data_IF_658884887707
#
_entry.id   IF_658884887707
#
_cell.length_a   1.000
_cell.length_b   1.000
_cell.length_c   1.000
_cell.angle_alpha   90.00
_cell.angle_beta   90.00
_cell.angle_gamma   90.00
#
_symmetry.space_group_name_H-M   'P 1'
#
loop_
_entity.id
_entity.type
_entity.pdbx_description
1 polymer ?
#
# COMPACT_ATOMS: atom_id res chain seq x y z
N UNK A 1 -15.60 -1.95 11.48
CA UNK A 1 -14.00 -1.20 11.22
C UNK A 1 -13.50 -2.91 10.49
N UNK A 2 -12.70 -2.93 9.44
CA UNK A 2 -12.39 -3.71 8.47
C UNK A 2 -11.00 -4.44 9.27
N UNK A 3 -10.67 -5.11 9.31
CA UNK A 3 -9.07 -5.63 9.98
C UNK A 3 -8.13 -5.46 8.48
N UNK A 4 -7.49 -4.28 8.75
CA UNK A 4 -6.24 -3.94 7.82
C UNK A 4 -5.58 -5.23 7.55
N UNK A 5 -4.94 -5.17 6.46
CA UNK A 5 -3.82 -6.20 5.94
C UNK A 5 -2.89 -6.32 6.95
N UNK A 6 -2.11 -7.13 7.85
CA UNK A 6 -1.41 -7.70 8.95
C UNK A 6 -0.03 -7.20 7.76
N UNK A 7 0.87 -6.11 8.26
CA UNK A 7 1.76 -5.95 7.93
C UNK A 7 3.25 -6.59 9.20
N UNK A 8 4.41 -6.30 8.46
CA UNK A 8 5.20 -6.61 9.09
C UNK A 8 5.63 -7.78 9.04
N UNK A 9 6.99 -8.48 9.16
CA UNK A 9 7.63 -9.61 9.57
C UNK A 9 7.79 -9.34 11.26
N UNK A 10 6.77 -10.48 12.05
CA UNK A 10 6.95 -10.48 13.25
C UNK A 10 8.42 -11.81 13.71
N UNK A 11 9.10 -9.98 14.09
CA UNK A 11 10.59 -10.49 14.87
C UNK A 11 10.70 -10.78 16.25
N UNK A 12 9.53 -11.05 16.35
CA UNK A 12 9.41 -11.91 17.75
C UNK A 12 10.21 -11.78 19.12
N UNK A 13 10.52 -10.53 18.94
CA UNK A 13 11.36 -9.41 20.41
C UNK A 13 10.64 -8.50 20.42
N UNK A 14 10.66 -7.80 21.22
CA UNK A 14 10.23 -6.18 21.76
C UNK A 14 11.35 -5.49 21.64
N UNK A 15 10.33 -4.09 20.63
CA UNK A 15 11.43 -3.24 20.30
C UNK A 15 11.84 -2.64 21.41
N UNK A 16 12.64 -1.43 21.47
CA UNK A 16 12.91 -1.05 22.74
C UNK A 16 12.32 0.29 22.60
N UNK A 17 12.32 0.97 23.37
CA UNK A 17 11.28 2.27 23.46
C UNK A 17 12.00 3.34 22.45
N UNK A 18 13.30 3.41 22.53
CA UNK A 18 14.24 4.19 22.42
C UNK A 18 14.43 4.24 20.51
N UNK A 19 14.49 2.75 20.11
CA UNK A 19 14.48 2.49 18.51
C UNK A 19 13.04 2.79 17.98
N UNK A 20 11.78 2.15 18.80
CA UNK A 20 10.48 2.57 18.74
C UNK A 20 10.28 4.49 18.02
N UNK A 21 10.87 5.30 18.90
CA UNK A 21 11.03 6.65 18.83
C UNK A 21 11.78 6.81 17.60
N UNK A 22 13.49 6.51 17.03
CA UNK A 22 13.50 6.37 15.38
C UNK A 22 13.17 6.50 14.24
N UNK A 23 12.59 5.04 14.77
CA UNK A 23 11.80 4.59 13.24
C UNK A 23 10.23 5.27 13.30
N UNK A 24 9.74 5.85 14.37
CA UNK A 24 8.62 7.04 14.36
C UNK A 24 8.71 8.20 13.60
N UNK A 25 10.00 8.58 13.95
CA UNK A 25 10.37 9.97 13.41
C UNK A 25 10.50 10.01 11.73
N UNK A 26 11.14 8.43 11.23
CA UNK A 26 11.21 8.26 10.29
C UNK A 26 9.71 8.36 8.76
N UNK A 27 8.95 7.30 10.48
CA UNK A 27 7.56 7.09 9.39
C UNK A 27 6.92 8.46 9.40
N UNK A 28 7.01 9.16 10.09
CA UNK A 28 6.50 10.96 9.82
C UNK A 28 6.87 11.25 9.17
N UNK A 29 8.25 11.06 8.83
CA UNK A 29 8.77 12.00 7.89
C UNK A 29 8.25 11.67 6.21
N UNK A 30 8.28 10.11 6.24
CA UNK A 30 7.68 9.67 4.85
C UNK A 30 6.19 9.71 4.39
N UNK A 31 5.51 9.59 6.00
CA UNK A 31 3.65 10.38 6.02
C UNK A 31 4.09 11.40 5.30
N UNK A 32 4.42 12.60 5.84
CA UNK A 32 4.63 13.58 5.35
C UNK A 32 4.77 13.87 3.96
N UNK A 33 6.45 13.66 3.21
CA UNK A 33 5.88 13.30 2.24
C UNK A 33 5.50 12.54 1.59
N UNK A 34 4.80 11.55 1.58
CA UNK A 34 3.59 10.96 1.00
C UNK A 34 2.48 11.57 0.40
N UNK A 35 1.97 12.22 1.95
CA UNK A 35 0.62 13.78 1.78
C UNK A 35 1.15 14.41 0.66
N UNK A 36 2.32 15.29 0.16
CA UNK A 36 1.92 16.21 -0.42
C UNK A 36 1.47 15.52 -1.94
N UNK A 37 1.95 14.07 -2.00
CA UNK A 37 1.32 13.35 -3.46
C UNK A 37 0.01 13.45 -3.73
N UNK A 38 -0.29 14.24 -4.77
CA UNK A 38 -1.92 14.53 -5.48
C UNK A 38 -2.53 13.16 -5.77
N UNK A 39 -3.72 12.57 -4.99
CA UNK A 39 -4.40 11.71 -5.15
C UNK A 39 -3.97 10.35 -4.01
N UNK A 40 -2.89 10.74 -3.30
CA UNK A 40 -2.58 10.12 -2.28
C UNK A 40 -3.30 10.29 -1.53
N UNK A 41 -4.07 9.39 -0.44
CA UNK A 41 -4.32 9.98 1.28
C UNK A 41 -3.51 8.72 2.53
N UNK A 42 -2.93 9.45 2.82
CA UNK A 42 -1.68 9.00 4.17
C UNK A 42 -2.77 8.74 5.65
N UNK A 43 -2.50 7.21 5.77
CA UNK A 43 -2.92 7.13 7.20
C UNK A 43 -1.79 6.61 7.88
N UNK A 44 -1.09 6.78 9.29
CA UNK A 44 0.08 6.11 10.16
C UNK A 44 -0.97 5.22 10.92
N UNK A 45 -0.09 3.94 11.16
CA UNK A 45 -1.13 2.54 11.87
C UNK A 45 0.06 2.32 12.45
N UNK A 46 -0.33 0.89 12.75
CA UNK A 46 0.79 0.03 13.62
C UNK A 46 0.63 -1.38 12.97
N UNK A 47 2.52 -1.33 12.77
CA UNK A 47 2.52 -3.10 12.36
C UNK A 47 2.61 -3.81 13.29
N UNK A 48 3.10 -5.50 12.77
CA UNK A 48 2.71 -6.08 13.89
C UNK A 48 3.63 -6.61 15.14
N UNK A 49 4.75 -5.61 14.85
CA UNK A 49 5.73 -5.63 15.81
C UNK A 49 5.25 -4.37 16.95
N UNK A 50 4.63 -3.62 16.53
CA UNK A 50 3.87 -2.32 17.53
C UNK A 50 4.42 -1.08 17.00
N UNK A 51 5.74 -1.12 15.64
CA UNK A 51 5.84 -0.02 15.38
C UNK A 51 4.73 0.96 14.59
N UNK A 52 5.42 2.30 14.83
CA UNK A 52 4.48 3.27 14.02
C UNK A 52 5.08 2.46 12.60
N UNK A 53 3.93 2.81 11.14
CA UNK A 53 3.94 2.36 10.06
C UNK A 53 3.34 3.41 9.10
N UNK A 54 2.92 3.42 7.62
CA UNK A 54 2.67 4.29 7.23
C UNK A 54 1.59 3.62 5.94
N UNK A 55 0.42 3.70 5.92
CA UNK A 55 -0.29 3.24 4.50
C UNK A 55 -1.15 4.54 3.83
N UNK A 56 -0.32 4.23 2.65
CA UNK A 56 -1.15 5.12 1.16
C UNK A 56 -1.61 4.31 0.46
N UNK A 57 -3.06 5.45 0.44
CA UNK A 57 -4.24 5.05 -0.52
C UNK A 57 -4.46 5.89 -1.23
N UNK A 58 -4.36 4.90 -2.96
CA UNK A 58 -4.66 5.33 -4.20
C UNK A 58 -5.74 5.24 -4.74
N UNK A 59 -7.16 6.21 -5.35
CA UNK A 59 -8.21 5.26 -5.80
C UNK A 59 -7.98 4.99 -7.53
N UNK A 60 -8.93 3.74 -7.35
CA UNK A 60 -8.45 3.25 -8.76
C UNK A 60 -8.65 3.93 -9.85
N UNK A 61 -9.89 4.74 -9.54
CA UNK A 61 -10.66 5.56 -10.80
C UNK A 61 -9.40 6.65 -11.49
N UNK A 62 -8.55 7.20 -10.06
CA UNK A 62 -7.40 7.99 -10.51
C UNK A 62 -6.37 7.41 -11.30
N UNK A 63 -6.08 5.59 -11.10
CA UNK A 63 -4.79 4.92 -11.13
C UNK A 63 -5.34 4.46 -13.00
N UNK A 64 -6.38 3.95 -13.19
CA UNK A 64 -7.17 3.02 -14.04
C UNK A 64 -8.34 3.42 -14.59
N UNK A 65 -7.83 3.09 -16.21
CA UNK A 65 -9.67 3.18 -16.72
C UNK A 65 -10.70 1.86 -16.06
N UNK A 66 -12.56 2.17 -16.34
CA UNK A 66 -13.18 1.03 -16.06
C UNK A 66 -12.61 -0.10 -15.98
N UNK A 67 -12.35 -1.18 -15.57
CA UNK A 67 -12.30 -2.50 -15.68
C UNK A 67 -10.98 -2.91 -16.32
N UNK A 68 -10.22 -1.58 -16.34
CA UNK A 68 -8.30 -2.09 -16.99
C UNK A 68 -7.54 -2.53 -15.32
N UNK A 69 -6.30 -2.42 -16.05
CA UNK A 69 -5.56 -2.58 -15.23
C UNK A 69 -4.12 -1.89 -15.61
N UNK A 70 -3.77 -0.68 -17.01
CA UNK A 70 -3.27 -0.13 -17.12
C UNK A 70 -3.04 1.20 -16.68
N UNK A 71 -2.42 1.42 -16.03
CA UNK A 71 -1.86 2.88 -15.59
C UNK A 71 -2.35 4.36 -16.31
N UNK A 72 -3.63 4.98 -15.67
CA UNK A 72 -2.96 6.18 -16.71
C UNK A 72 -1.97 6.76 -17.02
N UNK A 73 -1.73 8.39 -17.67
CA UNK A 73 -0.77 9.20 -17.30
C UNK A 73 -0.58 10.03 -16.03
N UNK A 74 -1.89 10.35 -15.61
CA UNK A 74 -1.89 11.38 -14.32
C UNK A 74 -1.07 10.28 -13.11
N UNK A 75 -1.82 8.99 -13.26
CA UNK A 75 -1.45 7.75 -12.67
C UNK A 75 0.16 7.69 -12.06
N UNK A 76 0.74 7.41 -13.64
CA UNK A 76 2.04 7.56 -13.84
C UNK A 76 2.82 8.68 -13.33
N UNK A 77 2.49 10.04 -13.17
CA UNK A 77 3.19 11.42 -12.84
C UNK A 77 3.24 11.61 -11.24
N UNK A 78 2.05 10.83 -10.71
CA UNK A 78 1.73 10.50 -9.10
C UNK A 78 2.30 9.62 -8.56
N UNK A 79 2.76 8.08 -9.26
CA UNK A 79 3.38 7.03 -8.74
C UNK A 79 5.30 7.36 -9.00
N UNK A 80 5.31 8.06 -9.82
CA UNK A 80 6.60 8.62 -10.17
C UNK A 80 7.18 9.25 -8.95
N UNK A 81 6.29 10.66 -8.59
CA UNK A 81 6.32 11.39 -7.35
C UNK A 81 7.16 10.58 -6.37
N UNK A 82 5.95 9.41 -6.08
CA UNK A 82 5.90 8.34 -5.22
C UNK A 82 6.88 7.99 -4.82
N UNK A 83 7.55 6.92 -5.95
CA UNK A 83 8.81 6.29 -6.02
C UNK A 83 10.16 7.29 -5.37
N UNK A 84 9.83 8.80 -6.54
CA UNK A 84 11.91 9.70 -6.67
C UNK A 84 11.49 9.68 -4.80
N UNK A 85 10.50 10.31 -4.15
CA UNK A 85 10.39 11.08 -3.19
C UNK A 85 9.93 10.68 -2.12
N UNK A 86 9.35 9.26 -2.04
CA UNK A 86 9.14 8.90 -0.44
C UNK A 86 10.03 7.26 -0.48
N UNK A 87 9.95 6.27 -1.73
CA UNK A 87 10.49 5.03 -1.36
C UNK A 87 11.87 4.75 -1.75
N UNK A 88 12.58 5.87 -2.78
CA UNK A 88 13.74 5.80 -2.94
C UNK A 88 14.77 6.69 -1.66
N UNK A 89 13.80 7.29 -1.14
CA UNK A 89 14.61 7.97 0.10
C UNK A 89 14.28 7.14 1.45
N UNK A 90 13.62 6.21 1.46
CA UNK A 90 12.70 5.58 2.58
C UNK A 90 13.72 3.64 2.24
N UNK A 91 14.78 3.47 1.70
CA UNK A 91 15.31 2.16 1.23
C UNK A 91 15.32 1.17 2.65
N UNK A 92 15.32 1.84 3.94
CA UNK A 92 15.21 0.45 4.79
C UNK A 92 13.94 0.58 5.24
N UNK A 93 12.62 0.94 4.58
CA UNK A 93 11.25 0.56 4.91
C UNK A 93 11.26 -0.72 3.74
N UNK A 94 10.28 -1.56 4.12
CA UNK A 94 9.64 -2.51 3.43
C UNK A 94 8.33 -1.95 2.65
N UNK A 95 7.93 -2.44 1.48
CA UNK A 95 6.52 -2.35 1.10
C UNK A 95 6.05 -3.31 0.88
N UNK A 96 4.68 -3.11 1.07
CA UNK A 96 3.62 -4.16 0.37
C UNK A 96 2.18 -3.41 -0.26
N UNK A 97 1.98 -3.96 -1.47
CA UNK A 97 1.02 -3.61 -2.12
C UNK A 97 -0.42 -4.45 -2.21
N UNK A 98 -1.44 -4.04 -1.88
CA UNK A 98 -2.37 -4.99 -2.23
C UNK A 98 -3.79 -3.99 -2.96
N UNK A 99 -4.23 -4.31 -4.25
CA UNK A 99 -5.66 -3.80 -4.62
C UNK A 99 -6.48 -4.71 -4.67
N UNK A 100 -7.71 -3.97 -4.19
CA UNK A 100 -9.05 -4.07 -3.82
C UNK A 100 -9.91 -3.34 -4.53
N UNK A 101 -10.83 -4.24 -4.88
CA UNK A 101 -12.55 -3.70 -5.77
C UNK A 101 -13.25 -3.85 -4.95
N UNK A 102 -14.58 -2.94 -5.59
CA UNK A 102 -15.93 -2.90 -4.87
C UNK A 102 -16.34 -4.60 -4.92
N UNK A 103 -17.73 -5.08 -4.55
CA UNK A 103 -18.40 -6.30 -4.71
C UNK A 103 -19.42 -6.32 -5.58
N UNK A 104 -19.18 -5.18 -7.13
CA UNK A 104 -19.89 -5.33 -8.35
C UNK A 104 -20.08 -6.78 -9.03
N UNK A 105 -21.24 -7.18 -9.67
CA UNK A 105 -20.43 -8.40 -10.03
C UNK A 105 -20.44 -8.26 -12.08
N UNK A 106 -19.28 -9.42 -12.37
CA UNK A 106 -19.32 -9.02 -13.61
C UNK A 106 -20.52 -9.82 -14.69
N UNK A 107 -21.00 -9.16 -15.74
CA UNK A 107 -21.77 -9.04 -16.66
C UNK A 107 -21.38 -10.49 -17.00
N UNK A 108 -22.79 -11.73 -17.18
CA UNK A 108 -22.55 -12.77 -17.59
C UNK A 108 -21.72 -13.83 -16.70
N UNK A 109 -21.60 -13.84 -15.59
CA UNK A 109 -20.77 -14.18 -15.07
C UNK A 109 -22.03 -14.44 -13.43
N UNK A 110 -21.48 -15.62 -12.89
CA UNK A 110 -21.88 -16.02 -11.32
C UNK A 110 -21.59 -15.35 -10.49
N UNK A 111 -21.78 -15.28 -8.98
CA UNK A 111 -21.44 -14.91 -8.17
C UNK A 111 -20.26 -15.27 -7.79
N UNK A 112 -19.58 -16.75 -7.90
CA UNK A 112 -18.46 -16.79 -7.27
C UNK A 112 -17.35 -16.16 -8.35
N UNK A 113 -17.84 -16.72 -9.93
CA UNK A 113 -16.77 -16.29 -11.33
C UNK A 113 -16.70 -14.73 -11.33
N UNK A 114 -17.44 -14.12 -10.52
CA UNK A 114 -17.52 -12.63 -10.46
C UNK A 114 -16.36 -12.18 -9.38
N UNK A 115 -16.62 -13.00 -8.34
CA UNK A 115 -15.25 -12.87 -7.20
C UNK A 115 -14.17 -12.79 -7.37
N UNK A 116 -14.07 -14.28 -8.09
CA UNK A 116 -12.87 -14.68 -8.87
C UNK A 116 -12.02 -13.73 -9.84
N UNK A 117 -12.96 -12.91 -10.84
CA UNK A 117 -12.49 -12.07 -11.89
C UNK A 117 -12.22 -10.66 -10.77
N UNK A 118 -12.85 -9.91 -9.87
CA UNK A 118 -12.73 -9.23 -9.25
C UNK A 118 -11.08 -9.66 -8.25
N UNK A 119 -10.90 -10.53 -7.97
CA UNK A 119 -9.46 -11.01 -7.55
C UNK A 119 -8.36 -11.10 -8.23
N UNK A 120 -8.82 -11.25 -9.86
CA UNK A 120 -7.72 -11.21 -10.80
C UNK A 120 -7.44 -9.72 -10.98
N UNK A 121 -8.50 -8.88 -11.24
CA UNK A 121 -8.32 -7.68 -11.52
C UNK A 121 -7.61 -6.63 -10.39
N UNK A 122 -7.88 -6.99 -9.57
CA UNK A 122 -7.50 -6.35 -8.04
C UNK A 122 -5.66 -6.55 -7.97
N UNK A 123 -5.66 -8.40 -8.40
CA UNK A 123 -3.92 -8.63 -8.46
C UNK A 123 -3.32 -7.71 -9.22
N UNK A 124 -3.61 -7.56 -11.11
CA UNK A 124 -3.19 -6.86 -11.87
C UNK A 124 -2.66 -5.92 -11.68
N UNK A 125 -3.50 -4.94 -11.05
CA UNK A 125 -3.90 -3.57 -10.83
C UNK A 125 -2.75 -3.30 -9.84
N UNK A 126 -2.75 -4.38 -8.87
CA UNK A 126 -1.24 -3.91 -7.93
C UNK A 126 0.20 -4.41 -8.02
N UNK A 127 0.06 -5.64 -9.22
CA UNK A 127 1.38 -5.73 -10.04
C UNK A 127 1.53 -4.54 -11.04
N UNK A 128 0.53 -3.85 -11.39
CA UNK A 128 0.69 -2.90 -12.40
C UNK A 128 1.64 -1.73 -11.57
N UNK A 129 0.87 -1.40 -10.37
CA UNK A 129 1.37 -0.07 -9.90
C UNK A 129 3.19 -0.69 -9.48
N UNK A 130 2.94 -1.82 -9.08
CA UNK A 130 4.54 -2.69 -8.37
C UNK A 130 5.38 -2.21 -9.34
N UNK A 131 4.63 -2.92 -10.58
CA UNK A 131 5.58 -3.06 -12.28
C UNK A 131 6.04 -1.45 -12.46
N UNK A 132 5.36 -0.54 -12.32
CA UNK A 132 5.99 1.56 -12.83
C UNK A 132 6.69 1.50 -11.83
N UNK A 133 6.59 1.10 -10.08
CA UNK A 133 7.26 1.62 -8.90
C UNK A 133 8.80 1.24 -9.68
N UNK A 134 9.16 -0.38 -9.64
CA UNK A 134 10.39 -0.52 -9.89
C UNK A 134 10.93 -0.20 -11.12
N UNK A 135 9.94 0.32 -12.08
CA UNK A 135 10.93 1.48 -13.62
C UNK A 135 11.29 2.34 -13.22
N UNK A 136 10.97 3.16 -12.20
CA UNK A 136 10.51 4.48 -11.48
C UNK A 136 12.50 4.33 -10.56
N UNK A 137 12.85 3.28 -10.51
CA UNK A 137 13.84 2.92 -10.11
C UNK A 137 14.14 2.64 -8.03
N UNK A 138 12.74 2.30 -8.03
CA UNK A 138 12.69 1.37 -6.64
C UNK A 138 13.17 0.16 -6.39
N UNK A 139 13.82 -0.09 -5.33
CA UNK A 139 14.28 -1.68 -5.42
C UNK A 139 13.44 -2.57 -5.40
N UNK A 140 13.84 -3.81 -6.45
CA UNK A 140 13.45 -4.86 -5.57
C UNK A 140 12.90 -5.74 -4.91
N UNK A 141 14.33 -5.56 -3.95
CA UNK A 141 14.11 -6.09 -2.58
C UNK A 141 12.73 -5.37 -1.42
N UNK A 142 13.07 -4.13 -1.40
CA UNK A 142 12.16 -3.45 -0.90
C UNK A 142 10.86 -3.88 -0.87
N UNK A 143 10.01 -4.12 -2.04
CA UNK A 143 8.66 -4.75 -2.51
C UNK A 143 8.86 -6.12 -2.12
N UNK A 144 8.04 -6.17 -0.80
CA UNK A 144 7.87 -7.91 -0.22
C UNK A 144 6.68 -8.46 -0.38
N UNK A 145 5.52 -7.44 -0.55
CA UNK A 145 4.32 -8.15 -1.21
C UNK A 145 3.07 -7.51 -2.46
N UNK A 146 2.85 -8.15 -3.31
CA UNK A 146 1.80 -7.70 -4.36
C UNK A 146 1.08 -8.50 -4.68
N UNK A 147 -0.62 -8.03 -3.74
CA UNK A 147 -1.26 -9.06 -3.73
C UNK A 147 -2.78 -8.72 -3.93
N UNK A 148 -3.51 -9.22 -4.59
CA UNK A 148 -5.00 -8.93 -5.25
C UNK A 148 -6.18 -9.38 -4.12
N UNK A 149 -6.53 -8.34 -3.95
CA UNK A 149 -7.74 -9.35 -2.43
C UNK A 149 -9.16 -8.65 -3.38
N UNK A 150 -9.20 -8.44 -4.13
CA UNK A 150 -11.05 -8.57 -4.62
C UNK A 150 -11.50 -7.63 -4.14
N UNK A 151 -12.71 -8.05 -3.30
CA UNK A 151 -13.33 -7.56 -2.46
C UNK A 151 -13.65 -7.66 -1.17
N UNK A 152 -12.98 -8.27 -1.02
CA UNK A 152 -12.17 -8.12 0.88
C UNK A 152 -12.04 -6.88 1.69
N UNK A 153 -12.15 -7.04 2.77
CA UNK A 153 -11.75 -5.56 3.45
C UNK A 153 -12.46 -4.48 3.13
N UNK A 154 -13.80 -4.67 2.69
CA UNK A 154 -14.42 -2.97 2.47
C UNK A 154 -14.24 -1.79 3.67
N UNK A 155 -13.84 -1.01 3.20
CA UNK A 155 -13.90 0.49 3.67
C UNK A 155 -14.89 1.23 3.62
N UNK A 156 -16.10 1.53 3.14
CA UNK A 156 -16.99 1.74 2.80
C UNK A 156 -18.22 0.87 2.34
N UNK A 157 -19.28 1.62 2.04
CA UNK A 157 -21.15 0.76 1.98
C UNK A 157 -20.80 0.57 0.43
N UNK A 158 -20.69 -0.73 -0.08
CA UNK A 158 -20.81 -1.24 -0.90
C UNK A 158 -22.20 -0.76 -1.95
N UNK A 159 -23.51 -0.95 -0.91
CA UNK A 159 -24.74 -0.30 -1.46
C UNK A 159 -25.02 0.83 -2.33
N UNK A 160 -24.13 2.33 -1.90
CA UNK A 160 -23.90 3.37 -2.67
C UNK A 160 -22.63 3.74 -3.78
N UNK A 161 -22.74 4.33 -4.55
CA UNK A 161 -22.01 4.26 -5.77
C UNK A 161 -20.35 5.00 -4.84
N UNK A 162 -20.75 5.67 -4.26
CA UNK A 162 -19.64 6.72 -3.37
C UNK A 162 -18.75 6.00 -2.75
N UNK A 163 -19.54 4.89 -1.81
CA UNK A 163 -18.71 3.96 -1.28
C UNK A 163 -18.15 2.79 -1.77
N UNK A 164 -18.71 2.35 -3.39
CA UNK A 164 -18.47 1.42 -3.93
C UNK A 164 -16.97 1.96 -4.53
N UNK A 165 -16.47 3.68 -5.18
CA UNK A 165 -16.10 3.92 -5.28
C UNK A 165 -14.47 4.18 -4.43
N UNK A 166 -14.86 4.20 -2.85
CA UNK A 166 -13.85 3.98 -2.21
C UNK A 166 -13.12 2.75 -2.31
N UNK A 167 -13.99 1.91 -1.90
CA UNK A 167 -13.81 0.27 -1.91
C UNK A 167 -12.68 -0.20 -2.86
N UNK A 168 -12.57 0.77 -4.81
CA UNK A 168 -12.02 0.24 -5.48
C UNK A 168 -10.90 1.39 -5.38
N UNK A 169 -9.56 0.78 -4.20
CA UNK A 169 -8.10 1.62 -3.93
C UNK A 169 -7.28 0.41 -4.33
N UNK A 170 -5.36 0.66 -4.35
CA UNK A 170 -4.42 0.23 -4.35
C UNK A 170 -3.85 1.16 -2.69
N UNK A 171 -3.71 -0.03 -2.00
CA UNK A 171 -2.95 0.36 -0.63
C UNK A 171 -1.67 -0.42 -0.79
N UNK A 172 -0.81 1.29 -0.05
CA UNK A 172 0.92 0.85 -0.45
C UNK A 172 1.04 0.79 1.11
N UNK A 173 1.73 -0.23 1.70
CA UNK A 173 1.74 -0.73 2.90
C UNK A 173 3.56 0.14 3.17
N UNK A 174 4.15 1.07 3.98
CA UNK A 174 5.49 0.91 4.38
C UNK A 174 5.48 0.73 5.60
N UNK A 175 6.56 -0.19 6.34
CA UNK A 175 6.88 -0.33 7.62
C UNK A 175 8.32 -0.49 7.50
N UNK A 176 8.91 -0.55 9.13
CA UNK A 176 10.38 -0.89 9.17
C UNK A 176 10.57 -2.35 9.03
N UNK A 177 11.82 -2.70 7.98
CA UNK A 177 12.55 -3.54 7.53
C UNK A 177 13.14 -4.51 8.95
N UNK A 178 13.39 -5.60 9.16
CA UNK A 178 14.13 -6.38 10.23
C UNK A 178 15.58 -5.75 10.17
N UNK A 179 15.87 -5.00 9.22
CA UNK A 179 17.26 -4.50 8.89
C UNK A 179 17.41 -2.92 9.63
N UNK A 180 16.52 -2.28 9.47
CA UNK A 180 15.87 -0.76 9.97
C UNK A 180 15.63 -1.26 11.10
N UNK A 181 15.12 -2.27 12.28
CA UNK A 181 14.74 -2.16 13.27
C UNK A 181 16.55 -2.60 14.09
N UNK A 182 17.23 -3.07 13.32
CA UNK A 182 18.54 -3.57 14.11
C UNK A 182 19.30 -2.55 14.35
N UNK A 183 19.31 -1.44 13.59
CA UNK A 183 19.89 -0.11 13.29
C UNK A 183 19.49 0.90 14.12
N UNK A 184 17.92 0.29 14.81
CA UNK A 184 17.55 1.82 15.46
C UNK A 184 17.75 1.04 16.67
N UNK A 185 18.11 0.05 16.96
CA UNK A 185 18.26 -0.94 18.34
C UNK A 185 19.83 -0.37 18.74
N UNK A 186 20.62 -0.70 17.30
CA UNK A 186 22.08 -0.35 17.53
C UNK A 186 22.59 1.52 17.62
N UNK A 187 21.24 2.01 17.81
CA UNK A 187 21.31 3.78 17.57
C UNK A 187 22.21 4.12 16.34
N UNK A 188 22.33 3.23 15.23
CA UNK A 188 23.27 3.47 14.32
C UNK A 188 21.54 3.76 12.63
N UNK A 189 20.33 3.89 13.04
CA UNK A 189 19.85 4.39 11.93
C UNK A 189 20.01 6.12 11.73
N UNK A 190 19.95 6.49 10.73
CA UNK A 190 20.19 7.89 10.10
C UNK A 190 19.13 8.26 9.58
#
# INVERSE_FOLDING_TARGET
KGKGAAIGAGIGAAVGAGAGVLIGKKMDKAAAEAAAIEGAQVEQITDNNGLQAVKVTFDSGILFGTGAAALSSDAKASLSKFANNVLKQNTGMDVDIYGYTDNQGWKNSTAEQSKQKNINLSQERAQSVSTYLLSCGVAGNQIKKVEGMGEENPIADNSTAAGRQENRRVEVYMYASPEMIQQAEAGTLQ
#
